data_IF_342979152796
#
_entry.id   IF_342979152796
#
_cell.length_a   1.000
_cell.length_b   1.000
_cell.length_c   1.000
_cell.angle_alpha   90.00
_cell.angle_beta   90.00
_cell.angle_gamma   90.00
#
_symmetry.space_group_name_H-M   'P 1'
#
loop_
_entity.id
_entity.type
_entity.pdbx_description
1 polymer ?
#
# COMPACT_ATOMS: atom_id res chain seq x y z
N UNK A 1 -15.96 -15.00 -13.67
CA UNK A 1 -14.93 -14.33 -13.86
C UNK A 1 -14.18 -14.29 -14.25
N UNK A 2 -13.48 -14.43 -15.53
CA UNK A 2 -12.25 -15.24 -15.89
C UNK A 2 -11.26 -14.15 -15.10
N UNK A 3 -10.40 -15.19 -14.56
CA UNK A 3 -9.29 -15.21 -13.64
C UNK A 3 -8.71 -13.13 -14.12
N UNK A 4 -8.37 -13.64 -15.79
CA UNK A 4 -7.85 -12.43 -16.49
C UNK A 4 -8.48 -10.92 -16.63
N UNK A 5 -10.36 -11.10 -16.40
CA UNK A 5 -11.10 -9.99 -16.30
C UNK A 5 -10.64 -9.31 -14.92
N UNK A 6 -10.47 -9.73 -13.57
CA UNK A 6 -10.58 -9.58 -12.26
C UNK A 6 -8.93 -8.48 -12.33
N UNK A 7 -7.70 -9.52 -12.38
CA UNK A 7 -6.66 -9.13 -12.88
C UNK A 7 -6.45 -7.07 -13.36
N UNK A 8 -6.90 -7.41 -14.95
CA UNK A 8 -7.36 -6.16 -15.07
C UNK A 8 -7.91 -5.27 -14.70
N UNK A 9 -8.85 -5.46 -14.12
CA UNK A 9 -9.68 -4.23 -12.95
C UNK A 9 -9.05 -3.89 -12.72
N UNK A 10 -8.38 -4.71 -11.59
CA UNK A 10 -7.18 -4.49 -10.18
C UNK A 10 -5.96 -3.72 -11.07
N UNK A 11 -5.41 -3.84 -12.03
CA UNK A 11 -4.16 -3.16 -12.62
C UNK A 11 -5.04 -1.81 -12.95
N UNK A 12 -5.91 -1.33 -13.82
CA UNK A 12 -6.61 -0.10 -13.84
C UNK A 12 -6.89 0.92 -12.79
N UNK A 13 -7.54 -0.08 -11.67
CA UNK A 13 -7.86 1.17 -10.30
C UNK A 13 -6.42 1.35 -10.26
N UNK A 14 -5.31 0.36 -10.13
CA UNK A 14 -3.75 0.74 -9.25
C UNK A 14 -3.25 2.10 -10.77
N UNK A 15 -3.61 1.61 -11.74
CA UNK A 15 -2.86 3.06 -12.63
C UNK A 15 -3.60 4.14 -12.34
N UNK A 16 -5.14 4.63 -12.04
CA UNK A 16 -5.53 5.29 -11.93
C UNK A 16 -5.49 6.00 -10.80
N UNK A 17 -5.19 5.81 -9.84
CA UNK A 17 -5.12 5.86 -8.06
C UNK A 17 -3.47 5.71 -7.76
N UNK A 18 -2.76 6.87 -7.78
CA UNK A 18 -1.61 7.27 -7.63
C UNK A 18 -1.18 7.29 -6.21
N UNK A 19 -2.51 7.81 -5.23
CA UNK A 19 -2.67 8.08 -3.84
C UNK A 19 -3.58 7.47 -3.37
N UNK A 20 -3.11 6.79 -2.26
CA UNK A 20 -4.15 5.94 -1.26
C UNK A 20 -3.42 6.44 0.07
N UNK A 21 -4.41 5.27 1.54
CA UNK A 21 -3.97 5.49 2.84
C UNK A 21 -3.09 4.15 2.90
N UNK A 22 -2.01 4.00 3.62
CA UNK A 22 -1.73 3.16 3.71
C UNK A 22 -1.63 3.52 5.39
N UNK A 23 -2.67 1.83 5.90
CA UNK A 23 -2.97 1.78 6.77
C UNK A 23 -1.70 1.01 7.66
N UNK A 24 -0.89 0.68 9.14
CA UNK A 24 -0.37 0.18 9.96
C UNK A 24 -0.64 -0.19 11.31
N UNK A 25 0.44 -0.93 12.27
CA UNK A 25 -0.21 -1.18 13.60
C UNK A 25 1.42 -0.44 14.41
N UNK A 26 0.75 0.79 14.88
CA UNK A 26 1.91 1.46 16.00
C UNK A 26 1.20 1.07 17.27
N UNK A 27 1.83 0.64 17.97
CA UNK A 27 1.66 0.51 19.37
C UNK A 27 0.55 -0.61 19.98
N UNK A 28 -0.17 -1.45 19.06
CA UNK A 28 -1.36 -1.72 19.15
C UNK A 28 -2.56 -0.82 18.50
N UNK A 29 -2.21 -0.15 17.46
CA UNK A 29 -3.33 1.27 17.41
C UNK A 29 -3.39 1.21 15.91
N UNK A 30 -4.37 1.40 15.16
CA UNK A 30 -4.07 1.69 13.88
C UNK A 30 -3.49 2.74 13.58
N UNK A 31 -1.95 2.78 12.62
CA UNK A 31 -1.42 4.15 12.26
C UNK A 31 -2.19 4.82 10.56
N UNK A 32 -2.81 5.72 10.07
CA UNK A 32 -3.16 5.64 8.63
C UNK A 32 -2.56 7.34 8.53
N UNK A 33 -2.13 7.04 6.90
CA UNK A 33 -1.04 7.99 6.27
C UNK A 33 -1.06 7.87 5.12
N UNK A 34 -1.66 9.30 4.27
CA UNK A 34 -1.39 9.67 3.12
C UNK A 34 0.07 9.30 2.26
N UNK A 35 0.01 8.19 1.02
CA UNK A 35 1.08 7.54 0.31
C UNK A 35 0.92 7.48 -0.87
N UNK A 36 2.10 7.94 -1.99
CA UNK A 36 2.07 7.65 -3.26
C UNK A 36 2.07 6.40 -3.23
N UNK A 37 1.68 5.47 -4.58
CA UNK A 37 2.18 4.63 -4.71
C UNK A 37 2.66 3.85 -6.90
N UNK A 38 3.12 3.48 -6.64
CA UNK A 38 3.48 3.05 -8.48
C UNK A 38 3.76 1.50 -7.77
N UNK A 39 3.40 1.14 -9.10
CA UNK A 39 3.29 -0.62 -8.96
C UNK A 39 3.67 -1.44 -10.13
N UNK A 40 4.26 -2.50 -10.17
CA UNK A 40 4.80 -3.84 -10.80
C UNK A 40 4.03 -4.64 -10.81
N UNK A 41 2.97 -5.08 -11.70
CA UNK A 41 1.56 -5.61 -11.63
C UNK A 41 1.21 -5.46 -10.31
N UNK A 42 0.85 -6.27 -9.86
CA UNK A 42 -0.14 -6.39 -8.41
C UNK A 42 0.94 -6.31 -7.20
N UNK A 43 2.42 -5.91 -7.48
CA UNK A 43 2.69 -5.48 -6.15
C UNK A 43 3.11 -3.92 -6.51
N UNK A 44 2.50 -3.51 -4.98
CA UNK A 44 2.47 -2.19 -4.55
C UNK A 44 4.33 -1.29 -4.00
N UNK A 45 4.62 -0.49 -4.70
CA UNK A 45 5.58 0.18 -4.00
C UNK A 45 6.02 1.60 -3.34
N UNK A 46 6.27 2.09 -2.30
CA UNK A 46 5.93 3.48 -2.03
C UNK A 46 7.16 4.06 -1.77
N UNK A 47 7.64 5.42 -1.98
CA UNK A 47 8.50 5.97 -1.76
C UNK A 47 8.97 6.27 -0.33
N UNK A 48 9.80 6.15 0.50
CA UNK A 48 9.52 6.63 1.77
C UNK A 48 11.08 7.14 1.93
N UNK A 49 11.36 8.09 3.50
CA UNK A 49 12.35 8.38 3.67
C UNK A 49 12.95 7.14 4.63
N UNK A 50 14.24 6.24 4.89
CA UNK A 50 14.87 5.38 5.58
C UNK A 50 14.41 6.09 6.99
N UNK A 51 14.51 7.46 7.88
CA UNK A 51 14.88 7.76 8.99
C UNK A 51 13.15 7.85 9.43
N UNK A 52 12.18 7.74 8.96
CA UNK A 52 10.90 7.54 9.33
C UNK A 52 9.88 6.41 9.97
N UNK A 53 9.39 6.74 10.96
CA UNK A 53 8.58 5.48 12.15
C UNK A 53 8.01 4.65 11.27
N UNK A 54 7.31 5.15 9.84
CA UNK A 54 7.03 4.27 9.42
C UNK A 54 7.28 2.67 8.99
N UNK A 55 8.93 2.91 8.41
CA UNK A 55 9.56 2.11 8.21
C UNK A 55 10.20 0.92 9.51
N UNK A 56 10.35 1.04 10.55
CA UNK A 56 10.23 1.09 11.97
C UNK A 56 8.97 -0.32 11.99
N UNK A 57 8.09 0.80 12.13
CA UNK A 57 6.27 0.09 12.28
C UNK A 57 6.53 -1.28 11.49
N UNK A 58 6.59 -1.38 10.32
CA UNK A 58 6.51 -2.26 9.26
C UNK A 58 7.66 -3.31 9.28
N UNK A 59 8.76 -2.98 9.72
CA UNK A 59 9.80 -4.03 10.37
C UNK A 59 9.33 -4.73 11.47
N UNK A 60 8.57 -3.88 12.50
CA UNK A 60 8.13 -4.79 13.70
C UNK A 60 6.49 -5.18 13.73
N UNK A 61 6.16 -4.96 12.38
CA UNK A 61 4.56 -5.69 12.03
C UNK A 61 4.54 -5.59 10.36
N UNK A 62 4.83 -6.17 9.52
CA UNK A 62 4.76 -6.46 8.25
C UNK A 62 3.22 -6.61 7.59
N UNK A 63 2.30 -6.61 8.50
CA UNK A 63 0.55 -6.87 7.93
C UNK A 63 -0.02 -5.24 8.06
N UNK A 64 0.14 -5.06 6.48
CA UNK A 64 -0.33 -3.56 6.17
C UNK A 64 -2.04 -3.51 5.80
N UNK A 65 -2.59 -2.58 5.39
CA UNK A 65 -3.66 -2.59 4.32
C UNK A 65 -3.61 -1.04 3.78
N UNK A 66 -3.70 -1.22 2.72
CA UNK A 66 -3.77 -0.17 1.85
C UNK A 66 -5.43 0.18 0.87
N UNK A 67 -5.32 1.22 1.07
CA UNK A 67 -7.03 1.82 0.02
C UNK A 67 -6.48 2.67 -0.92
N UNK A 68 -6.80 2.21 -2.03
CA UNK A 68 -6.32 3.28 -3.22
C UNK A 68 -8.18 3.63 -3.75
#
# INVERSE_FOLDING_TARGET
MEQNELKNKILHIIDEYKTGVLATVEKGRPHSRYMTFYHDDITLYTPTSKDTHKAEEIEENPHVHILL
#
